data_IF_130861003289
#
_entry.id   IF_130861003289
#
_cell.length_a   1.000
_cell.length_b   1.000
_cell.length_c   1.000
_cell.angle_alpha   90.00
_cell.angle_beta   90.00
_cell.angle_gamma   90.00
#
_symmetry.space_group_name_H-M   'P 1'
#
loop_
_entity.id
_entity.type
_entity.pdbx_description
1 polymer ?
#
# COMPACT_ATOMS: atom_id res chain seq x y z
N UNK A 1 -0.45 -4.39 -26.15
CA UNK A 1 -2.11 -4.22 -26.12
C UNK A 1 -2.25 -4.97 -23.75
N UNK A 2 -3.22 -3.96 -23.50
CA UNK A 2 -3.40 -4.01 -22.27
C UNK A 2 -4.18 -5.76 -21.82
N UNK A 3 -3.22 -6.61 -21.27
CA UNK A 3 -4.04 -7.95 -20.51
C UNK A 3 -3.40 -7.93 -18.90
N UNK A 4 -4.88 -8.10 -18.02
CA UNK A 4 -4.58 -8.25 -16.99
C UNK A 4 -4.05 -9.41 -16.28
N UNK A 5 -4.21 -10.51 -16.93
CA UNK A 5 -3.71 -12.20 -16.99
C UNK A 5 -2.35 -11.99 -17.22
N UNK A 6 -1.66 -11.27 -17.79
CA UNK A 6 -0.27 -11.30 -18.35
C UNK A 6 1.08 -11.32 -17.24
N UNK A 7 1.50 -12.62 -17.01
CA UNK A 7 2.83 -12.69 -16.36
C UNK A 7 4.31 -11.63 -16.63
N UNK A 8 3.53 -11.08 -17.66
CA UNK A 8 4.67 -10.04 -17.81
C UNK A 8 3.99 -8.28 -17.65
N UNK A 9 4.81 -7.36 -16.47
CA UNK A 9 4.86 -6.52 -16.47
C UNK A 9 4.24 -5.50 -16.51
N UNK A 10 5.12 -5.38 -17.77
CA UNK A 10 4.59 -4.20 -18.88
C UNK A 10 3.49 -4.37 -19.91
N UNK A 11 2.69 -5.46 -19.66
CA UNK A 11 1.40 -5.85 -20.16
C UNK A 11 0.10 -5.63 -19.71
N UNK A 12 0.51 -5.66 -18.06
CA UNK A 12 -0.62 -5.32 -17.06
C UNK A 12 -0.49 -4.07 -16.43
N UNK A 13 1.04 -3.67 -16.57
CA UNK A 13 1.04 -2.39 -16.21
C UNK A 13 1.16 -1.35 -16.94
N UNK A 14 0.46 -0.98 -17.98
CA UNK A 14 0.06 -0.13 -19.33
C UNK A 14 -0.17 1.19 -18.96
N UNK A 15 0.68 2.03 -19.55
CA UNK A 15 0.61 3.41 -19.72
C UNK A 15 -0.70 4.33 -20.43
N UNK A 16 -0.81 3.47 -21.28
CA UNK A 16 -2.13 3.79 -21.98
C UNK A 16 -3.57 3.93 -21.42
N UNK A 17 -3.79 2.06 -20.60
CA UNK A 17 -4.68 2.12 -20.25
C UNK A 17 -5.05 2.62 -18.26
N UNK A 18 -3.51 3.32 -17.73
CA UNK A 18 -3.41 3.90 -16.64
C UNK A 18 -4.27 5.19 -16.73
N UNK A 19 -3.55 6.34 -18.71
CA UNK A 19 -4.20 7.23 -18.72
C UNK A 19 -5.69 7.15 -19.10
N UNK A 20 -6.19 6.51 -19.72
CA UNK A 20 -7.30 6.17 -19.95
C UNK A 20 -8.55 5.96 -18.50
N UNK A 21 -7.71 5.15 -17.76
CA UNK A 21 -8.48 5.22 -16.23
C UNK A 21 -8.61 6.79 -16.16
N UNK A 22 -6.97 7.39 -15.86
CA UNK A 22 -7.31 8.93 -15.62
C UNK A 22 -8.34 9.53 -16.08
N UNK A 23 -8.49 9.99 -17.21
CA UNK A 23 -9.22 10.89 -18.13
C UNK A 23 -11.02 10.26 -17.71
N UNK A 24 -11.11 8.71 -17.49
CA UNK A 24 -12.78 8.35 -17.18
C UNK A 24 -12.72 8.85 -16.08
N UNK A 25 -11.77 8.63 -15.17
CA UNK A 25 -12.37 9.35 -13.68
C UNK A 25 -11.94 11.54 -14.09
N UNK A 26 -11.34 11.90 -14.08
CA UNK A 26 -12.10 13.39 -14.53
C UNK A 26 -13.31 13.73 -15.32
N UNK A 27 -13.46 13.07 -16.01
CA UNK A 27 -15.04 13.03 -16.53
C UNK A 27 -16.39 12.34 -15.37
N UNK A 28 -15.91 11.68 -14.78
CA UNK A 28 -17.30 10.86 -13.61
C UNK A 28 -16.83 10.73 -12.30
N UNK A 29 -15.74 11.94 -11.75
CA UNK A 29 -15.46 12.12 -10.17
C UNK A 29 -16.85 12.84 -10.02
N UNK A 30 -17.51 13.46 -9.95
CA UNK A 30 -18.75 13.79 -10.14
C UNK A 30 -20.04 13.49 -10.59
N UNK A 31 -20.11 11.78 -10.49
CA UNK A 31 -21.23 11.19 -11.04
C UNK A 31 -21.60 10.22 -9.81
N UNK A 32 -22.29 10.90 -8.96
CA UNK A 32 -22.68 10.22 -7.42
C UNK A 32 -23.56 9.34 -7.88
N UNK A 33 -24.06 9.07 -8.91
CA UNK A 33 -24.73 7.65 -8.86
C UNK A 33 -24.10 6.87 -9.31
N UNK A 34 -23.00 6.75 -9.78
CA UNK A 34 -21.77 6.13 -10.49
C UNK A 34 -20.83 5.59 -9.12
N UNK A 35 -20.75 6.78 -8.12
CA UNK A 35 -19.74 6.51 -6.98
C UNK A 35 -20.93 5.34 -5.93
N UNK A 36 -22.04 5.84 -5.78
CA UNK A 36 -22.87 5.54 -5.09
C UNK A 36 -23.12 3.88 -5.36
N UNK A 37 -23.24 3.13 -6.82
CA UNK A 37 -23.38 2.20 -7.31
C UNK A 37 -21.80 1.27 -7.13
N UNK A 38 -20.51 1.94 -6.92
CA UNK A 38 -19.45 1.54 -6.92
C UNK A 38 -19.70 0.48 -5.49
N UNK A 39 -19.63 1.95 -4.49
CA UNK A 39 -20.03 1.72 -2.98
C UNK A 39 -21.07 0.05 -2.66
N UNK A 40 -22.28 0.31 -3.30
CA UNK A 40 -23.10 -1.22 -3.11
C UNK A 40 -22.22 -2.27 -3.83
N UNK A 41 -21.72 -2.00 -4.77
CA UNK A 41 -20.95 -3.55 -5.05
C UNK A 41 -19.44 -3.59 -3.91
N UNK A 42 -18.69 -2.71 -3.67
CA UNK A 42 -18.05 -2.78 -2.53
C UNK A 42 -18.21 -3.50 -1.39
N UNK A 43 -20.17 -3.34 -0.87
CA UNK A 43 -20.28 -4.03 0.23
C UNK A 43 -20.27 -5.48 -0.08
N UNK A 44 -20.66 -6.25 -1.30
CA UNK A 44 -20.87 -7.65 -1.72
C UNK A 44 -19.45 -8.44 -1.71
N UNK A 45 -18.26 -7.75 -1.36
CA UNK A 45 -16.78 -7.92 -1.05
C UNK A 45 -16.27 -8.83 -2.42
N UNK A 46 -16.43 -8.41 -3.27
CA UNK A 46 -16.24 -9.35 -4.66
C UNK A 46 -15.08 -8.89 -5.09
N UNK A 47 -14.82 -7.44 -4.96
CA UNK A 47 -13.16 -6.70 -5.19
C UNK A 47 -14.21 -5.62 -6.10
N UNK A 48 -13.15 -4.60 -6.24
CA UNK A 48 -13.41 -3.52 -7.52
C UNK A 48 -12.49 -4.00 -8.76
N UNK A 49 -12.78 -2.90 -9.40
CA UNK A 49 -11.47 -2.96 -10.38
C UNK A 49 -10.93 -1.50 -10.62
N UNK A 50 -9.94 -1.86 -11.19
CA UNK A 50 -8.97 -0.41 -11.00
C UNK A 50 -9.66 0.98 -11.58
N UNK A 51 -10.75 0.92 -12.69
CA UNK A 51 -11.33 1.94 -12.88
C UNK A 51 -12.30 2.26 -12.00
N UNK A 52 -13.29 1.60 -11.03
CA UNK A 52 -13.58 1.67 -9.84
C UNK A 52 -13.18 2.68 -8.94
N UNK A 53 -11.92 1.59 -8.81
CA UNK A 53 -11.18 2.00 -8.01
C UNK A 53 -11.17 3.85 -7.85
N UNK A 54 -10.44 4.35 -8.82
CA UNK A 54 -9.91 5.31 -9.35
C UNK A 54 -11.44 6.64 -9.23
N UNK A 55 -12.53 6.35 -9.20
CA UNK A 55 -13.73 7.11 -8.58
C UNK A 55 -13.85 7.01 -7.09
N UNK A 56 -13.62 6.32 -6.48
CA UNK A 56 -13.36 6.24 -5.13
C UNK A 56 -12.35 7.42 -4.73
N UNK A 57 -10.95 7.10 -5.31
CA UNK A 57 -9.83 7.80 -5.09
C UNK A 57 -9.64 9.31 -5.04
N UNK A 58 -10.39 9.55 -6.13
CA UNK A 58 -10.82 11.07 -6.96
C UNK A 58 -11.70 11.62 -6.62
N UNK A 59 -12.97 10.67 -5.62
CA UNK A 59 -13.99 11.18 -5.01
C UNK A 59 -14.02 12.95 -4.47
N UNK A 60 -14.65 13.97 -4.78
CA UNK A 60 -14.45 15.28 -4.43
C UNK A 60 -15.97 15.66 -3.13
N UNK A 61 -16.89 14.85 -3.30
CA UNK A 61 -18.11 14.89 -2.47
C UNK A 61 -17.70 14.50 -1.47
N UNK A 62 -17.59 15.29 -0.69
CA UNK A 62 -18.03 15.17 1.45
C UNK A 62 -18.58 14.16 1.87
N UNK A 63 -19.86 14.03 1.58
CA UNK A 63 -21.22 13.05 2.00
C UNK A 63 -20.77 11.49 1.27
N UNK A 64 -20.26 11.42 0.01
CA UNK A 64 -19.21 10.32 -0.38
C UNK A 64 -18.33 9.70 -0.22
N UNK A 65 -17.33 10.75 0.84
CA UNK A 65 -16.25 10.50 1.04
C UNK A 65 -16.25 9.84 2.50
N UNK A 66 -17.40 10.65 3.64
CA UNK A 66 -18.05 9.92 4.45
C UNK A 66 -18.65 8.67 4.36
N UNK A 67 -19.02 8.09 3.28
CA UNK A 67 -19.93 6.72 2.95
C UNK A 67 -18.80 5.83 2.39
N UNK A 68 -17.59 6.28 1.61
CA UNK A 68 -16.10 5.45 1.87
C UNK A 68 -15.76 5.06 3.04
N UNK A 69 -15.57 5.99 4.16
CA UNK A 69 -14.77 6.01 5.13
C UNK A 69 -16.25 4.80 6.18
N UNK A 70 -17.32 4.86 6.29
CA UNK A 70 -18.38 4.19 6.78
C UNK A 70 -18.64 2.77 6.53
N UNK A 71 -18.03 2.47 4.63
CA UNK A 71 -18.39 1.65 4.45
C UNK A 71 -17.13 0.35 4.40
N UNK A 72 -15.73 0.84 4.25
CA UNK A 72 -14.08 0.52 4.65
C UNK A 72 -14.64 0.30 6.33
N UNK A 73 -15.06 0.51 6.59
CA UNK A 73 -15.02 0.41 7.82
C UNK A 73 -16.17 -0.78 8.64
N UNK A 74 -17.09 -0.80 7.96
CA UNK A 74 -18.11 -2.16 8.03
C UNK A 74 -17.35 -2.97 7.44
N UNK A 75 -16.62 -3.14 6.37
CA UNK A 75 -15.82 -4.11 6.06
C UNK A 75 -14.58 -4.59 6.35
N UNK A 76 -13.62 -3.77 7.32
CA UNK A 76 -12.98 -4.18 8.26
C UNK A 76 -13.63 -4.74 9.21
N UNK A 77 -14.76 -4.32 9.94
CA UNK A 77 -15.03 -4.77 11.16
C UNK A 77 -15.82 -6.39 11.04
N UNK A 78 -16.25 -6.19 9.58
CA UNK A 78 -16.86 -7.87 9.09
C UNK A 78 -16.02 -9.04 9.02
N UNK A 79 -14.73 -8.76 8.65
CA UNK A 79 -13.61 -9.34 8.20
C UNK A 79 -12.59 -9.47 9.77
N UNK A 80 -12.36 -8.22 9.85
CA UNK A 80 -10.95 -8.41 10.74
C UNK A 80 -11.53 -8.03 12.75
N UNK A 81 -12.72 -7.72 12.36
CA UNK A 81 -13.14 -7.08 13.99
C UNK A 81 -12.23 -6.23 14.51
N UNK A 82 -12.21 -5.69 15.60
CA UNK A 82 -11.42 -4.84 16.21
C UNK A 82 -9.76 -5.51 16.65
N UNK A 83 -9.46 -6.73 15.82
CA UNK A 83 -8.32 -6.73 15.94
C UNK A 83 -6.60 -6.17 15.40
N UNK A 84 -5.89 -5.88 16.11
CA UNK A 84 -5.03 -5.18 15.26
C UNK A 84 -3.53 -5.87 15.63
N UNK A 85 -2.63 -6.14 14.31
CA UNK A 85 -1.83 -7.04 14.55
C UNK A 85 -0.48 -6.02 14.57
N UNK A 86 0.30 -6.65 15.48
CA UNK A 86 1.69 -5.76 16.07
C UNK A 86 2.85 -6.27 15.34
N UNK A 87 3.77 -5.84 14.53
CA UNK A 87 5.15 -6.02 14.37
C UNK A 87 6.06 -5.24 14.55
N UNK A 88 7.05 -5.45 14.42
CA UNK A 88 8.31 -4.05 14.37
C UNK A 88 9.40 -4.78 13.27
N UNK A 89 9.67 -3.51 12.69
CA UNK A 89 10.73 -4.11 11.70
C UNK A 89 11.96 -4.03 12.31
N UNK A 90 13.28 -5.01 11.34
CA UNK A 90 14.41 -4.85 11.85
C UNK A 90 15.23 -4.71 10.90
N UNK A 91 15.96 -3.57 10.96
CA UNK A 91 17.01 -3.37 10.16
C UNK A 91 18.29 -4.00 10.22
N UNK A 92 18.55 -4.84 9.00
CA UNK A 92 19.84 -5.52 9.24
C UNK A 92 20.87 -5.10 8.57
N UNK A 93 20.86 -3.57 7.82
CA UNK A 93 21.95 -3.19 6.78
C UNK A 93 21.01 -2.07 6.50
N UNK A 94 22.06 -0.57 6.38
CA UNK A 94 21.90 0.31 5.34
C UNK A 94 22.89 0.73 4.41
N UNK A 95 23.26 -0.67 4.25
CA UNK A 95 24.41 -0.96 2.77
C UNK A 95 23.37 -0.39 1.34
N UNK A 96 23.15 0.02 0.48
CA UNK A 96 22.10 0.28 -0.77
C UNK A 96 23.42 0.46 -1.84
N UNK A 97 23.24 0.08 -2.70
CA UNK A 97 23.71 0.35 -4.28
C UNK A 97 23.08 1.55 -5.18
N UNK A 98 21.84 1.48 -4.88
CA UNK A 98 20.71 2.35 -5.20
C UNK A 98 21.01 3.85 -5.23
N UNK A 99 20.57 4.74 -6.45
CA UNK A 99 20.48 5.91 -6.18
C UNK A 99 18.92 6.53 -5.97
N UNK A 100 18.10 5.77 -5.08
CA UNK A 100 16.65 6.16 -5.05
C UNK A 100 16.78 7.84 -4.40
N UNK A 101 16.00 8.66 -5.17
CA UNK A 101 15.68 9.93 -4.64
C UNK A 101 15.54 10.60 -3.31
N UNK A 102 14.34 8.88 -2.92
CA UNK A 102 13.68 9.61 -1.88
C UNK A 102 13.88 8.73 -0.50
N UNK A 103 14.94 7.82 -0.52
CA UNK A 103 15.56 6.73 0.08
C UNK A 103 17.08 8.03 0.94
N UNK A 104 17.22 7.69 2.56
CA UNK A 104 18.39 8.57 2.70
C UNK A 104 19.57 7.27 2.91
N UNK A 105 19.07 5.65 2.41
CA UNK A 105 19.99 4.41 2.28
C UNK A 105 21.13 4.69 0.88
N UNK A 106 20.55 5.69 -0.30
CA UNK A 106 20.66 5.84 -1.35
C UNK A 106 22.32 6.14 -1.15
N UNK A 107 22.83 5.40 -1.98
CA UNK A 107 24.41 5.56 -2.09
C UNK A 107 25.26 6.83 -2.37
N UNK A 108 24.29 7.68 -2.80
CA UNK A 108 24.96 9.09 -2.55
C UNK A 108 25.41 9.52 -1.79
N UNK A 109 24.84 9.08 -0.37
CA UNK A 109 24.51 9.77 0.95
C UNK A 109 25.59 8.87 1.69
N UNK A 110 26.77 10.29 1.79
CA UNK A 110 28.51 9.86 2.46
C UNK A 110 27.77 10.43 3.66
N UNK A 111 27.31 11.29 4.30
CA UNK A 111 26.82 11.72 5.33
C UNK A 111 26.48 10.48 6.51
N UNK A 112 25.88 9.35 6.13
CA UNK A 112 24.89 8.61 7.03
C UNK A 112 26.40 7.53 7.44
N UNK A 113 26.73 7.41 8.49
CA UNK A 113 27.02 5.97 9.17
C UNK A 113 26.47 4.34 7.98
N UNK A 114 27.26 3.35 7.44
CA UNK A 114 27.11 2.29 6.61
C UNK A 114 27.49 1.28 8.00
N UNK A 115 26.06 0.44 8.19
CA UNK A 115 26.61 -0.76 9.47
C UNK A 115 25.55 -1.49 8.99
N UNK A 116 26.48 -3.14 9.36
CA UNK A 116 25.69 -3.93 8.78
C UNK A 116 25.73 -4.84 9.71
N UNK A 117 24.82 -5.57 10.67
CA UNK A 117 24.57 -6.20 11.53
C UNK A 117 25.48 -7.54 11.39
N UNK A 118 26.17 -7.99 12.38
CA UNK A 118 26.26 -9.16 12.71
C UNK A 118 25.60 -9.78 13.32
N UNK A 119 26.05 -11.09 13.62
CA UNK A 119 24.78 -12.90 14.27
C UNK A 119 24.86 -12.40 15.48
N UNK A 120 25.81 -11.65 16.50
CA UNK A 120 25.58 -11.81 18.09
C UNK A 120 24.85 -10.54 17.68
N UNK A 121 24.95 -9.14 16.87
CA UNK A 121 24.10 -7.80 17.50
C UNK A 121 22.51 -8.19 16.68
N UNK A 122 22.62 -9.19 15.71
CA UNK A 122 20.80 -9.46 15.51
C UNK A 122 20.41 -10.19 16.69
N UNK A 123 20.99 -10.90 16.90
CA UNK A 123 20.51 -11.90 18.43
C UNK A 123 20.36 -11.02 19.48
N UNK A 124 21.33 -9.51 19.40
CA UNK A 124 20.91 -8.79 20.43
C UNK A 124 19.81 -7.92 20.55
N UNK A 125 19.22 -7.69 18.86
CA UNK A 125 18.30 -6.91 18.45
C UNK A 125 17.00 -7.89 18.64
N UNK A 126 16.70 -9.18 18.37
CA UNK A 126 15.70 -9.84 18.91
C UNK A 126 15.49 -9.92 20.22
N UNK A 127 16.31 -10.38 20.38
CA UNK A 127 16.03 -10.60 22.32
C UNK A 127 15.13 -9.50 22.69
N UNK A 128 15.64 -7.86 22.14
CA UNK A 128 15.53 -6.64 23.15
C UNK A 128 14.07 -6.49 22.48
N UNK A 129 13.83 -7.07 20.93
CA UNK A 129 12.06 -7.33 20.22
C UNK A 129 11.46 -8.19 20.98
N UNK A 130 11.82 -8.93 21.25
CA UNK A 130 10.61 -10.20 22.32
C UNK A 130 10.74 -9.87 23.82
N UNK A 131 11.22 -9.04 24.29
CA UNK A 131 11.41 -8.65 25.72
C UNK A 131 10.13 -7.60 25.62
N UNK A 132 10.60 -7.03 24.53
CA UNK A 132 9.28 -5.69 24.33
C UNK A 132 7.70 -6.69 23.62
N UNK A 133 7.87 -7.55 23.52
CA UNK A 133 6.97 -8.44 23.40
C UNK A 133 6.29 -8.93 22.35
N UNK A 134 6.92 -8.55 21.36
CA UNK A 134 7.08 -8.49 19.49
C UNK A 134 7.43 -10.33 19.52
N UNK A 135 6.59 -10.52 18.33
CA UNK A 135 6.38 -11.99 17.93
C UNK A 135 6.53 -12.17 16.56
N UNK A 136 6.47 -11.04 15.71
CA UNK A 136 6.83 -10.75 14.47
C UNK A 136 7.66 -9.59 13.94
N UNK A 137 7.86 -9.85 12.80
CA UNK A 137 9.55 -9.10 12.54
C UNK A 137 9.40 -9.23 10.81
N UNK A 138 9.96 -8.08 10.40
CA UNK A 138 9.78 -7.62 8.84
C UNK A 138 11.23 -7.44 9.16
N UNK A 139 12.09 -8.25 8.46
CA UNK A 139 13.79 -7.56 7.73
C UNK A 139 13.46 -6.68 6.74
N UNK A 140 14.31 -5.72 6.88
CA UNK A 140 14.66 -4.78 6.26
C UNK A 140 15.82 -4.76 5.86
N UNK A 141 16.52 -4.29 4.86
CA UNK A 141 17.71 -4.09 4.09
C UNK A 141 17.84 -3.53 3.20
N UNK A 142 18.85 -2.41 2.74
CA UNK A 142 19.26 -1.47 1.93
C UNK A 142 19.34 -2.64 -0.05
#
# INVERSE_FOLDING_TARGET
MYDLKSCVATEFINDAEIRETLAFADEHRNDRGMISAILDKARTCAGLTHREAILLLDCTDPELNERIYAEAMEIKQRFYGNRIVMFAPLYLSNYCVNGCTYCPYHMKNTHIARKKLTQEEIRAEVIALQDMGHKRLALETG
#
